data_IF_525791342007
#
_entry.id   IF_525791342007
#
_cell.length_a   1.000
_cell.length_b   1.000
_cell.length_c   1.000
_cell.angle_alpha   90.00
_cell.angle_beta   90.00
_cell.angle_gamma   90.00
#
_symmetry.space_group_name_H-M   'P 1'
#
loop_
_entity.id
_entity.type
_entity.pdbx_description
1 polymer ?
#
# COMPACT_ATOMS: atom_id res chain seq x y z
N UNK A 1 -5.44 3.85 -9.69
CA UNK A 1 -4.08 3.70 -9.17
C UNK A 1 -3.99 2.84 -8.55
N UNK A 2 -2.46 1.72 -8.28
CA UNK A 2 -2.08 0.88 -6.86
C UNK A 2 -1.07 1.02 -7.36
N UNK A 3 -0.51 1.62 -6.49
CA UNK A 3 1.19 1.35 -5.88
C UNK A 3 1.54 0.21 -5.04
N UNK A 4 2.47 -1.01 -4.59
CA UNK A 4 2.93 -2.14 -3.63
C UNK A 4 4.07 -1.74 -3.51
N UNK A 5 4.22 -2.27 -2.60
CA UNK A 5 5.77 -2.76 -2.01
C UNK A 5 5.89 -3.93 -1.37
N UNK A 6 6.72 -4.79 -0.81
CA UNK A 6 6.77 -5.65 0.35
C UNK A 6 7.67 -5.30 1.22
N UNK A 7 6.35 -5.33 2.22
CA UNK A 7 6.32 -5.18 3.67
C UNK A 7 5.56 -7.13 4.33
N UNK A 8 6.75 -7.03 5.33
CA UNK A 8 6.88 -8.35 5.99
C UNK A 8 5.52 -8.51 7.16
N UNK A 9 5.67 -6.93 7.98
CA UNK A 9 4.47 -6.33 8.87
C UNK A 9 3.80 -5.66 8.50
N UNK A 10 4.42 -4.13 8.39
CA UNK A 10 3.84 -2.89 8.50
C UNK A 10 2.72 -2.59 7.65
N UNK A 11 2.27 -2.73 6.42
CA UNK A 11 1.37 -2.17 5.24
C UNK A 11 0.37 -3.56 5.23
N UNK A 12 -1.04 -3.05 5.57
CA UNK A 12 -2.34 -4.62 5.39
C UNK A 12 -2.08 -4.48 3.59
N UNK A 13 -2.71 -5.66 3.62
CA UNK A 13 -3.36 -6.30 2.48
C UNK A 13 -3.49 -5.49 1.21
N UNK A 14 -4.33 -4.41 1.88
CA UNK A 14 -4.91 -3.29 0.52
C UNK A 14 -5.37 -2.46 1.79
N UNK A 15 -5.28 -1.50 1.02
CA UNK A 15 -6.29 0.24 1.58
C UNK A 15 -6.16 0.98 0.21
N UNK A 16 -7.08 1.90 0.49
CA UNK A 16 -7.71 3.11 -0.14
C UNK A 16 -7.56 4.29 0.45
N UNK A 17 -6.52 5.20 -0.38
CA UNK A 17 -6.28 6.89 0.05
C UNK A 17 -7.53 7.46 0.42
N UNK A 18 -8.02 8.29 0.67
CA UNK A 18 -9.24 9.26 1.24
C UNK A 18 -9.09 10.18 0.26
N UNK A 19 -8.36 10.51 -0.48
CA UNK A 19 -8.50 11.83 -1.61
C UNK A 19 -7.25 11.48 -1.93
N UNK A 20 -7.07 12.72 -3.44
CA UNK A 20 -5.72 12.50 -4.58
C UNK A 20 -4.73 12.85 -3.27
N UNK A 21 -4.73 13.97 -2.82
CA UNK A 21 -3.07 14.27 -1.57
C UNK A 21 -2.76 13.25 -0.70
N UNK A 22 -3.76 13.00 -0.27
CA UNK A 22 -3.72 11.79 0.84
C UNK A 22 -2.90 10.32 -0.37
N UNK A 23 -3.56 10.18 -1.58
CA UNK A 23 -3.09 8.62 -2.50
C UNK A 23 -1.50 9.18 -2.87
N UNK A 24 -1.36 10.56 -2.63
CA UNK A 24 0.21 11.15 -3.36
C UNK A 24 1.05 10.75 -2.11
N UNK A 25 1.24 11.27 -1.08
CA UNK A 25 1.32 10.68 0.43
C UNK A 25 1.39 9.23 0.31
N UNK A 26 0.43 8.50 -0.15
CA UNK A 26 0.73 7.15 -0.22
C UNK A 26 1.80 6.45 -1.35
N UNK A 27 1.57 7.05 -2.20
CA UNK A 27 3.17 6.98 -3.65
C UNK A 27 4.09 6.98 -2.90
N UNK A 28 4.08 8.72 -2.62
CA UNK A 28 5.83 8.86 -1.87
C UNK A 28 6.13 8.52 -0.71
N UNK A 29 5.49 7.41 0.02
CA UNK A 29 6.09 7.09 1.13
C UNK A 29 6.50 5.06 1.17
N UNK A 30 5.94 4.96 -0.67
CA UNK A 30 6.47 3.43 -1.29
C UNK A 30 7.76 3.19 -0.17
N UNK A 31 7.57 1.49 0.61
CA UNK A 31 8.82 0.79 0.55
C UNK A 31 8.86 -0.49 0.32
N UNK A 32 10.30 -1.20 -0.54
CA UNK A 32 10.11 -2.49 0.16
C UNK A 32 11.09 -3.12 0.68
N UNK A 33 11.25 -4.29 0.95
CA UNK A 33 12.27 -4.87 1.74
C UNK A 33 12.73 -5.38 0.68
N UNK A 34 13.99 -5.89 1.21
CA UNK A 34 15.25 -6.32 0.59
C UNK A 34 14.79 -7.75 0.50
N UNK A 35 14.87 -8.79 -0.76
CA UNK A 35 15.28 -9.77 -0.52
C UNK A 35 16.48 -10.56 -0.43
N UNK A 36 16.80 -12.20 -0.35
CA UNK A 36 18.30 -12.52 -0.64
C UNK A 36 18.28 -12.62 -2.25
N UNK A 37 17.17 -12.34 -2.79
CA UNK A 37 17.99 -12.02 -4.53
C UNK A 37 19.07 -10.44 -4.51
N UNK A 38 18.70 -10.10 -3.50
CA UNK A 38 18.98 -8.40 -3.77
C UNK A 38 20.62 -8.47 -3.01
N UNK A 39 21.74 -7.52 -3.05
CA UNK A 39 22.76 -7.06 -2.86
C UNK A 39 22.43 -6.44 -1.52
N UNK A 40 22.91 -7.16 -0.31
CA UNK A 40 22.79 -6.49 0.90
C UNK A 40 22.02 -7.33 2.39
N UNK A 41 21.61 -6.83 2.98
CA UNK A 41 21.28 -7.75 4.30
C UNK A 41 19.53 -7.72 3.88
N UNK A 42 19.40 -9.19 4.11
CA UNK A 42 17.66 -9.22 4.02
C UNK A 42 16.70 -8.95 5.12
N UNK A 43 15.67 -7.93 4.29
CA UNK A 43 14.69 -7.28 4.81
C UNK A 43 14.79 -5.90 5.51
N UNK A 44 15.82 -5.09 5.01
CA UNK A 44 16.04 -4.11 4.94
C UNK A 44 15.14 -3.19 4.15
N UNK A 45 14.33 -2.09 4.53
CA UNK A 45 13.66 -1.46 4.11
C UNK A 45 13.90 -0.04 2.97
N UNK A 46 13.76 -0.31 1.67
CA UNK A 46 14.09 0.40 0.38
C UNK A 46 12.93 1.64 0.43
N UNK A 47 13.15 2.73 0.37
CA UNK A 47 11.92 3.86 -0.41
C UNK A 47 12.49 4.04 -1.58
N UNK A 48 11.20 3.89 -2.09
CA UNK A 48 11.28 3.88 -3.74
C UNK A 48 9.95 4.78 -4.07
N UNK A 49 9.99 5.94 -3.93
CA UNK A 49 8.60 6.88 -3.84
C UNK A 49 8.27 6.57 -5.70
N UNK A 50 6.33 5.57 -5.23
CA UNK A 50 5.91 6.02 -6.99
C UNK A 50 6.74 4.87 -7.25
N UNK A 51 7.89 4.07 -7.06
CA UNK A 51 8.77 3.51 -7.93
C UNK A 51 9.40 4.00 -8.92
N UNK A 52 9.73 5.51 -8.64
CA UNK A 52 10.17 6.42 -9.88
C UNK A 52 11.53 7.07 -9.39
N UNK A 53 11.94 6.64 -7.82
CA UNK A 53 12.98 7.28 -7.87
C UNK A 53 14.35 7.20 -8.67
N UNK A 54 14.59 6.11 -9.44
CA UNK A 54 15.60 5.68 -10.32
C UNK A 54 15.51 6.45 -11.51
N UNK A 55 14.02 6.56 -11.63
CA UNK A 55 13.96 7.23 -13.18
C UNK A 55 13.80 8.76 -12.98
N UNK A 56 13.62 9.43 -11.67
CA UNK A 56 13.15 10.73 -12.07
C UNK A 56 14.49 11.44 -12.20
N UNK A 57 14.73 11.94 -13.04
CA UNK A 57 15.94 12.79 -13.72
C UNK A 57 16.26 14.28 -13.06
N UNK A 58 14.91 14.62 -11.77
CA UNK A 58 15.21 16.09 -11.63
C UNK A 58 14.15 15.47 -10.28
N UNK A 59 14.38 16.94 -9.52
CA UNK A 59 13.82 17.05 -7.39
C UNK A 59 12.84 16.07 -7.29
N UNK A 60 12.78 14.75 -6.39
CA UNK A 60 11.69 14.41 -6.29
C UNK A 60 10.14 14.73 -5.84
N UNK A 61 10.89 15.94 -5.22
CA UNK A 61 9.63 16.80 -4.42
C UNK A 61 8.97 17.58 -5.52
N UNK A 62 9.47 18.00 -6.56
CA UNK A 62 8.94 18.63 -7.91
C UNK A 62 7.90 17.65 -8.60
N UNK A 63 8.48 16.03 -8.56
CA UNK A 63 7.38 15.02 -9.40
C UNK A 63 6.28 15.05 -8.20
N UNK A 64 6.29 15.24 -6.93
CA UNK A 64 5.21 15.23 -6.14
C UNK A 64 4.58 16.45 -6.30
N UNK A 65 4.66 17.72 -6.50
CA UNK A 65 4.10 18.56 -6.56
C UNK A 65 3.69 18.60 -7.88
N UNK A 66 3.97 18.29 -9.10
CA UNK A 66 3.22 17.86 -9.80
C UNK A 66 2.01 17.21 -9.90
N UNK A 67 2.23 16.15 -9.10
CA UNK A 67 1.42 15.05 -8.79
C UNK A 67 -0.24 14.92 -8.09
N UNK A 68 0.36 16.53 -7.37
CA UNK A 68 -0.37 17.29 -6.21
C UNK A 68 -1.39 18.75 -6.99
N UNK A 69 -1.03 19.43 -8.13
CA UNK A 69 -1.38 20.12 -9.16
C UNK A 69 -1.94 19.30 -9.71
N UNK A 70 -1.47 18.27 -10.68
CA UNK A 70 -3.01 17.17 -11.01
C UNK A 70 -4.07 16.51 -10.31
N UNK A 71 -4.14 16.67 -9.52
CA UNK A 71 -5.25 16.54 -8.73
C UNK A 71 -6.07 18.03 -8.55
N UNK A 72 -5.59 18.96 -9.12
CA UNK A 72 -5.92 20.57 -9.17
C UNK A 72 -7.07 20.29 -10.24
N UNK A 73 -6.29 20.19 -11.42
CA UNK A 73 -6.61 19.95 -12.52
C UNK A 73 -8.00 18.89 -13.03
N UNK A 74 -7.68 17.60 -12.30
CA UNK A 74 -8.59 16.51 -12.68
C UNK A 74 -10.09 16.43 -11.76
N UNK A 75 -9.61 17.33 -10.44
CA UNK A 75 -11.14 17.85 -10.20
C UNK A 75 -11.74 15.74 -9.21
N UNK A 76 -12.96 15.91 -9.64
CA UNK A 76 -13.55 15.12 -9.31
C UNK A 76 -13.61 14.06 -9.99
N UNK A 77 -12.46 13.84 -11.42
CA UNK A 77 -12.30 12.78 -12.23
C UNK A 77 -10.84 12.41 -11.89
N UNK A 78 -10.32 13.10 -10.77
CA UNK A 78 -9.31 12.09 -10.51
C UNK A 78 -9.29 10.68 -10.17
N UNK A 79 -8.66 9.67 -10.38
CA UNK A 79 -8.84 8.21 -10.18
C UNK A 79 -8.34 7.93 -8.64
N UNK A 80 -9.07 6.90 -8.32
CA UNK A 80 -8.67 6.84 -7.08
C UNK A 80 -7.15 5.98 -6.94
N UNK A 81 -6.77 6.41 -5.71
CA UNK A 81 -5.55 5.76 -5.49
C UNK A 81 -5.52 4.72 -4.08
N UNK A 82 -4.97 3.55 -4.55
CA UNK A 82 -4.78 2.13 -3.28
C UNK A 82 -3.38 1.97 -3.31
N UNK A 83 -2.89 0.84 -1.85
CA UNK A 83 -2.14 0.59 -1.71
C UNK A 83 -2.26 -0.95 -1.72
N UNK A 84 -1.46 -1.83 -2.48
CA UNK A 84 -1.36 -3.29 -1.64
C UNK A 84 0.06 -3.59 -1.29
N UNK A 85 -0.15 -4.95 -0.59
CA UNK A 85 0.80 -5.60 0.17
C UNK A 85 0.80 -6.79 -0.07
N UNK A 86 1.05 -7.54 -1.09
CA UNK A 86 1.00 -9.34 -0.98
C UNK A 86 2.24 -9.84 -0.25
N UNK A 87 2.93 -9.58 0.51
CA UNK A 87 4.11 -10.40 1.07
C UNK A 87 4.08 -10.05 2.56
N UNK A 88 2.84 -10.00 3.64
CA UNK A 88 2.71 -10.12 4.99
C UNK A 88 3.05 -11.57 5.52
N UNK A 89 4.16 -11.69 6.56
CA UNK A 89 4.45 -13.08 6.50
C UNK A 89 3.89 -13.18 8.02
N UNK A 90 4.19 -15.07 8.75
CA UNK A 90 3.90 -15.35 9.77
C UNK A 90 5.69 -14.85 10.86
N UNK A 91 5.48 -15.30 11.68
CA UNK A 91 6.49 -15.17 12.43
C UNK A 91 7.34 -16.18 12.12
N UNK A 92 7.36 -17.20 11.49
CA UNK A 92 8.02 -18.31 10.86
C UNK A 92 8.51 -17.46 9.36
N UNK A 93 8.01 -16.57 8.84
CA UNK A 93 8.71 -15.77 7.72
C UNK A 93 7.53 -16.57 6.61
N UNK A 94 7.15 -17.44 6.24
CA UNK A 94 5.91 -18.08 5.08
C UNK A 94 4.93 -16.72 4.79
N UNK A 95 4.07 -16.58 3.86
CA UNK A 95 3.42 -15.98 3.22
C UNK A 95 2.33 -15.95 3.79
N UNK A 96 1.57 -14.73 4.22
CA UNK A 96 0.13 -15.08 4.75
C UNK A 96 -0.53 -14.74 3.26
N UNK A 97 -0.74 -14.42 2.59
CA UNK A 97 -1.60 -14.30 1.50
C UNK A 97 -0.63 -14.61 0.32
N UNK A 98 -1.80 -15.69 -0.56
CA UNK A 98 -1.33 -16.99 -1.38
C UNK A 98 -0.42 -16.47 -2.90
N UNK A 99 -1.13 -15.30 -2.96
CA UNK A 99 -0.12 -14.34 -4.15
C UNK A 99 -0.96 -14.67 -4.90
N UNK A 100 0.14 -14.76 -6.48
CA UNK A 100 -0.92 -14.61 -7.84
C UNK A 100 -2.01 -14.87 -8.48
N UNK A 101 -2.66 -16.07 -7.89
CA UNK A 101 -4.33 -16.22 -8.59
C UNK A 101 -5.23 -15.73 -7.80
N UNK A 102 -4.66 -15.10 -6.16
CA UNK A 102 -5.85 -14.53 -5.23
C UNK A 102 -5.49 -13.31 -5.28
N UNK A 103 -4.60 -12.53 -5.56
CA UNK A 103 -4.17 -11.41 -6.12
C UNK A 103 -5.64 -10.78 -6.58
N UNK A 104 -6.27 -11.58 -7.36
CA UNK A 104 -7.47 -11.03 -8.24
C UNK A 104 -8.73 -10.81 -7.29
N UNK A 105 -8.64 -11.16 -6.42
CA UNK A 105 -9.82 -10.97 -5.20
C UNK A 105 -9.86 -9.66 -4.35
N UNK A 106 -8.35 -9.18 -4.38
CA UNK A 106 -8.36 -7.94 -3.69
C UNK A 106 -8.45 -6.66 -5.29
N UNK A 107 -8.06 -6.98 -6.35
CA UNK A 107 -8.49 -6.39 -7.46
C UNK A 107 -9.82 -6.02 -7.49
N UNK A 108 -10.74 -6.98 -7.35
CA UNK A 108 -12.15 -7.55 -7.34
C UNK A 108 -12.39 -5.76 -6.62
N UNK A 109 -12.57 -6.38 -5.55
CA UNK A 109 -12.55 -5.16 -4.20
C UNK A 109 -11.91 -3.71 -4.83
N UNK A 110 -11.13 -3.32 -5.07
CA UNK A 110 -11.00 -2.10 -5.80
C UNK A 110 -11.52 -1.38 -6.95
N UNK A 111 -12.12 -2.78 -7.99
CA UNK A 111 -12.56 -2.03 -8.85
C UNK A 111 -13.90 -1.74 -8.10
N UNK A 112 -14.50 -2.11 -7.19
CA UNK A 112 -15.99 -2.19 -6.86
C UNK A 112 -15.87 -0.71 -5.97
N UNK A 113 -14.89 -0.35 -5.27
CA UNK A 113 -14.26 0.66 -4.45
C UNK A 113 -14.55 1.85 -5.92
N UNK A 114 -13.97 1.73 -7.40
CA UNK A 114 -13.66 2.77 -8.25
C UNK A 114 -14.83 2.96 -9.04
N UNK A 115 -16.44 1.87 -8.82
CA UNK A 115 -17.36 1.96 -9.27
C UNK A 115 -18.35 2.53 -8.25
N UNK A 116 -18.03 2.38 -6.75
CA UNK A 116 -18.83 3.31 -5.37
C UNK A 116 -19.65 2.19 -5.20
N UNK A 117 -18.93 1.20 -5.84
CA UNK A 117 -20.29 -0.24 -5.93
C UNK A 117 -20.40 -1.04 -4.36
N UNK A 118 -19.63 -0.26 -3.29
CA UNK A 118 -18.94 -1.35 -1.88
C UNK A 118 -18.57 0.00 -1.44
N UNK A 119 -18.90 -0.04 0.33
CA UNK A 119 -18.68 0.74 1.06
C UNK A 119 -17.08 0.80 1.68
N UNK A 120 -16.38 1.35 2.91
CA UNK A 120 -15.07 0.91 3.32
C UNK A 120 -14.93 1.12 4.95
N UNK A 121 -14.37 0.64 6.00
CA UNK A 121 -14.30 0.91 7.01
C UNK A 121 -12.86 2.01 6.73
N UNK A 122 -13.05 3.28 7.98
CA UNK A 122 -12.27 4.35 7.61
C UNK A 122 -11.34 3.74 8.89
N UNK A 123 -10.05 3.94 8.67
CA UNK A 123 -8.69 3.24 9.21
C UNK A 123 -7.85 4.50 9.41
N UNK A 124 -6.68 4.49 10.53
CA UNK A 124 -6.25 5.73 10.29
C UNK A 124 -5.55 5.86 8.76
N UNK A 125 -5.16 4.83 8.72
CA UNK A 125 -4.27 5.20 7.27
C UNK A 125 -5.12 5.00 5.93
N UNK A 126 -6.33 4.88 5.94
CA UNK A 126 -7.47 5.21 4.91
C UNK A 126 -8.51 4.48 5.02
N UNK A 127 -8.65 4.18 3.83
CA UNK A 127 -10.17 3.14 3.29
C UNK A 127 -9.86 1.63 3.56
N UNK A 128 -10.35 0.51 4.05
CA UNK A 128 -9.69 -0.32 3.94
C UNK A 128 -11.37 -1.49 3.92
N UNK A 129 -11.38 -2.72 3.15
CA UNK A 129 -12.41 -3.31 3.13
C UNK A 129 -12.97 -3.90 4.52
N UNK A 130 -14.23 -4.60 4.25
CA UNK A 130 -14.24 -5.55 5.36
C UNK A 130 -13.89 -7.02 5.15
N UNK A 131 -13.65 -7.56 6.02
CA UNK A 131 -13.42 -9.08 5.88
C UNK A 131 -14.18 -9.69 4.85
N UNK A 132 -15.38 -9.55 4.99
CA UNK A 132 -15.95 -10.40 4.43
C UNK A 132 -16.35 -10.10 2.64
N UNK A 133 -16.02 -8.41 2.50
CA UNK A 133 -16.09 -7.89 1.50
C UNK A 133 -14.61 -8.76 0.23
N UNK A 134 -14.03 -9.89 0.58
CA UNK A 134 -12.98 -10.67 0.03
C UNK A 134 -13.45 -11.89 0.09
N UNK A 135 -13.41 -12.16 -1.24
CA UNK A 135 -14.08 -13.64 -1.74
C UNK A 135 -12.80 -14.46 -1.20
N UNK A 136 -12.95 -14.88 -0.01
CA UNK A 136 -12.04 -16.20 0.10
C UNK A 136 -12.08 -18.04 0.28
N UNK A 137 -13.56 -17.81 -1.01
CA UNK A 137 -13.82 -19.48 -1.24
C UNK A 137 -12.35 -19.98 -1.98
N UNK A 138 -11.68 -20.89 -1.83
CA UNK A 138 -11.10 -21.90 -2.60
C UNK A 138 -9.91 -21.06 -2.40
N UNK A 139 -9.14 -20.61 -1.64
CA UNK A 139 -8.19 -19.48 -1.96
C UNK A 139 -7.75 -20.28 -0.32
N UNK A 140 -7.62 -21.26 0.09
CA UNK A 140 -7.32 -21.66 1.52
C UNK A 140 -6.86 -20.50 2.81
N UNK A 141 -6.95 -19.16 2.42
CA UNK A 141 -6.77 -18.13 3.89
C UNK A 141 -8.32 -18.20 4.57
N UNK A 142 -8.12 -18.06 5.70
CA UNK A 142 -9.05 -18.43 6.92
C UNK A 142 -9.52 -16.88 7.11
N UNK A 143 -10.53 -16.77 7.84
CA UNK A 143 -11.02 -15.11 7.71
C UNK A 143 -10.32 -14.59 9.03
N UNK A 144 -10.03 -15.79 9.98
CA UNK A 144 -8.59 -15.33 11.10
C UNK A 144 -7.72 -14.35 10.03
N UNK A 145 -6.91 -14.87 9.36
CA UNK A 145 -6.16 -14.53 8.46
C UNK A 145 -6.20 -13.36 8.44
N UNK A 146 -7.47 -13.49 7.37
CA UNK A 146 -7.61 -12.43 6.52
C UNK A 146 -7.82 -10.74 7.35
N UNK A 147 -8.33 -10.74 8.87
CA UNK A 147 -8.47 -10.71 9.50
C UNK A 147 -7.33 -9.51 9.87
N UNK A 148 -6.02 -10.51 10.42
CA UNK A 148 -4.62 -10.65 10.36
C UNK A 148 -4.00 -9.37 9.35
N UNK A 149 -4.48 -9.74 8.11
CA UNK A 149 -3.56 -8.83 7.42
C UNK A 149 -4.63 -7.65 6.78
N UNK A 150 -5.66 -7.25 7.30
CA UNK A 150 -5.97 -6.26 7.45
C UNK A 150 -5.91 -5.51 8.45
N UNK A 151 -5.38 -5.69 9.80
CA UNK A 151 -5.09 -4.99 10.99
C UNK A 151 -3.60 -3.97 10.17
N UNK A 152 -4.39 -2.60 11.68
CA UNK A 152 -3.71 -1.39 11.25
C UNK A 152 -2.79 -1.93 12.71
N UNK A 153 -1.63 -1.91 12.92
CA UNK A 153 -0.84 -1.78 13.97
C UNK A 153 -0.53 -0.41 14.36
N UNK A 154 -1.18 0.49 14.74
CA UNK A 154 -0.36 1.71 15.44
C UNK A 154 0.72 2.45 15.94
N UNK A 155 1.84 0.85 16.21
CA UNK A 155 2.79 1.30 17.14
C UNK A 155 3.90 1.07 16.17
N UNK A 156 3.59 -0.04 14.83
CA UNK A 156 4.52 0.03 13.82
C UNK A 156 4.30 0.80 12.97
N UNK A 157 3.46 1.72 13.07
CA UNK A 157 2.72 2.95 12.37
C UNK A 157 3.47 4.34 12.30
N UNK A 158 3.59 4.31 14.71
CA UNK A 158 4.18 5.40 14.84
C UNK A 158 5.74 5.23 14.21
N UNK A 159 6.62 4.54 13.94
CA UNK A 159 7.91 3.63 14.46
C UNK A 159 8.00 4.37 12.81
N UNK A 160 7.32 3.54 11.40
CA UNK A 160 6.76 3.85 10.22
C UNK A 160 7.04 5.64 9.74
N UNK A 161 6.38 6.33 10.38
CA UNK A 161 6.16 7.70 10.27
C UNK A 161 7.66 8.49 10.77
N UNK A 162 7.75 7.74 11.69
CA UNK A 162 9.42 8.46 12.04
C UNK A 162 10.28 8.61 10.45
N UNK A 163 10.73 7.10 10.47
CA UNK A 163 11.21 6.80 9.49
C UNK A 163 10.48 7.78 8.08
N UNK A 164 9.35 7.42 8.22
CA UNK A 164 8.87 8.45 6.89
C UNK A 164 9.75 10.10 6.87
N UNK A 165 9.62 10.60 8.24
CA UNK A 165 9.75 11.98 8.21
C UNK A 165 11.51 12.44 8.15
N UNK A 166 12.06 11.13 8.31
CA UNK A 166 13.66 11.14 8.23
C UNK A 166 13.98 10.86 6.90
N UNK A 167 13.29 10.48 6.04
CA UNK A 167 13.51 10.14 4.60
C UNK A 167 13.36 11.71 3.67
N UNK A 168 12.16 12.59 4.41
CA UNK A 168 11.31 13.30 3.86
C UNK A 168 12.60 14.40 4.07
N UNK A 169 13.28 14.39 5.20
CA UNK A 169 15.05 15.35 4.75
C UNK A 169 15.66 15.56 3.90
N UNK A 170 15.61 14.44 3.31
CA UNK A 170 16.77 14.41 1.77
C UNK A 170 16.16 14.92 0.90
N UNK A 171 15.02 15.35 0.97
CA UNK A 171 14.89 16.33 -0.15
C UNK A 171 14.26 17.95 0.65
#
# INVERSE_FOLDING_TARGET
IVFGGRRARTAPLVYQSRDWAHGVFVGSIMASETTAAATGAVGVVRRDPMAMLPFCGYHMADYWRHWLDMGKVLGDKAPKIFNVNWFRTDDEGHFLWPGFGDNLRVLEWIMHRCFDEIEAVNTPIGFEPKPEDIDLEGSGVSLETLKGLLSVDTTLWKEETREISAFYQKF
#
